data_IF_818745765124
#
_entry.id   IF_818745765124
#
_cell.length_a   1.000
_cell.length_b   1.000
_cell.length_c   1.000
_cell.angle_alpha   90.00
_cell.angle_beta   90.00
_cell.angle_gamma   90.00
#
_symmetry.space_group_name_H-M   'P 1'
#
loop_
_entity.id
_entity.type
_entity.pdbx_description
1 polymer ?
#
# COMPACT_ATOMS: atom_id res chain seq x y z
N UNK A 1 -14.60 24.52 -11.33
CA UNK A 1 -16.25 24.33 -11.25
C UNK A 1 -16.98 24.72 -9.71
N UNK A 2 -17.75 25.72 -9.57
CA UNK A 2 -18.10 25.47 -8.94
C UNK A 2 -19.04 25.47 -8.28
N UNK A 3 -19.27 24.29 -7.38
CA UNK A 3 -19.62 23.36 -6.59
C UNK A 3 -21.20 24.41 -6.06
N UNK A 4 -21.96 24.98 -6.75
CA UNK A 4 -23.05 25.40 -5.80
C UNK A 4 -24.30 24.70 -4.75
N UNK A 5 -23.90 25.58 -4.32
CA UNK A 5 -23.90 25.18 -2.31
C UNK A 5 -25.10 24.58 -2.03
N UNK A 6 -25.72 23.90 -2.65
CA UNK A 6 -26.94 22.59 -2.22
C UNK A 6 -26.58 21.40 -1.64
N UNK A 7 -25.90 21.21 -0.89
CA UNK A 7 -25.77 20.09 -0.06
C UNK A 7 -26.81 19.63 0.19
N UNK A 8 -27.60 18.18 0.09
CA UNK A 8 -28.57 17.68 0.32
C UNK A 8 -28.49 17.81 2.07
N UNK A 9 -29.44 17.69 3.04
CA UNK A 9 -29.16 17.61 4.66
C UNK A 9 -28.57 16.37 5.05
N UNK A 10 -28.70 15.45 4.00
CA UNK A 10 -27.79 14.22 4.21
C UNK A 10 -25.96 14.04 4.74
N UNK A 11 -25.89 14.62 3.75
CA UNK A 11 -24.18 15.44 3.53
C UNK A 11 -24.16 16.31 4.57
N UNK A 12 -24.68 17.19 4.88
CA UNK A 12 -24.29 18.21 5.77
C UNK A 12 -24.09 17.23 6.76
N UNK A 13 -24.93 16.88 7.32
CA UNK A 13 -25.14 15.79 8.63
C UNK A 13 -24.33 14.69 8.69
N UNK A 14 -23.60 14.21 7.42
CA UNK A 14 -22.72 13.37 7.62
C UNK A 14 -21.44 13.89 8.02
N UNK A 15 -21.01 15.29 7.30
CA UNK A 15 -19.82 16.08 7.64
C UNK A 15 -19.46 16.78 8.96
N UNK A 16 -20.87 16.96 9.63
CA UNK A 16 -20.63 17.29 11.03
C UNK A 16 -20.46 16.22 11.51
N UNK A 17 -21.41 15.13 11.49
CA UNK A 17 -20.74 14.04 12.40
C UNK A 17 -19.43 13.16 12.38
N UNK A 18 -18.90 13.20 11.27
CA UNK A 18 -17.43 12.98 10.71
C UNK A 18 -16.54 14.26 11.83
N UNK A 19 -16.78 15.14 11.40
CA UNK A 19 -16.23 16.09 12.20
C UNK A 19 -16.05 16.48 13.94
N UNK A 20 -17.30 15.79 14.18
CA UNK A 20 -17.15 15.58 15.44
C UNK A 20 -16.51 14.11 16.38
N UNK A 21 -16.29 13.47 15.61
CA UNK A 21 -15.54 11.68 15.52
C UNK A 21 -14.20 12.19 14.65
N UNK A 22 -13.65 13.78 14.59
CA UNK A 22 -12.59 13.77 14.41
C UNK A 22 -11.88 14.01 13.13
N UNK A 23 -12.79 13.67 11.88
CA UNK A 23 -12.59 13.42 10.59
C UNK A 23 -12.55 12.06 9.93
N UNK A 24 -12.54 11.90 8.64
CA UNK A 24 -12.53 10.59 7.86
C UNK A 24 -10.93 10.22 7.96
N UNK A 25 -10.50 8.79 8.28
CA UNK A 25 -9.75 7.86 8.16
C UNK A 25 -9.57 6.77 7.07
N UNK A 26 -8.66 7.55 5.90
CA UNK A 26 -8.39 6.63 4.88
C UNK A 26 -7.23 5.02 5.47
N UNK A 27 -8.03 4.36 5.95
CA UNK A 27 -6.95 3.35 6.53
C UNK A 27 -6.47 2.46 5.39
N UNK A 28 -6.45 3.03 4.14
CA UNK A 28 -5.46 2.08 2.95
C UNK A 28 -5.68 2.71 1.65
N UNK A 29 -4.34 3.06 1.37
CA UNK A 29 -4.44 3.47 -0.37
C UNK A 29 -2.96 3.06 -0.58
N UNK A 30 -3.14 3.71 -1.68
CA UNK A 30 -1.43 3.40 -2.82
C UNK A 30 -1.16 5.06 -3.12
N UNK A 31 -0.80 5.53 -2.71
CA UNK A 31 -0.79 7.47 -3.14
C UNK A 31 0.70 7.50 -4.14
N UNK A 32 1.48 6.68 -4.08
CA UNK A 32 2.14 6.29 -4.93
C UNK A 32 1.98 5.76 -6.32
N UNK A 33 1.03 4.92 -6.32
CA UNK A 33 0.27 4.74 -7.48
C UNK A 33 -0.88 5.40 -8.37
N UNK A 34 -1.41 6.17 -7.54
CA UNK A 34 -2.80 7.03 -7.74
C UNK A 34 -2.78 8.33 -9.20
N UNK A 35 -3.37 8.04 -9.36
CA UNK A 35 -4.01 9.12 -10.95
C UNK A 35 -2.40 9.03 -11.81
N UNK A 36 -2.58 7.57 -11.96
CA UNK A 36 -1.46 6.58 -13.21
C UNK A 36 -2.20 5.70 -14.02
N UNK A 37 -3.59 5.97 -13.91
CA UNK A 37 -4.23 5.33 -15.27
C UNK A 37 -4.58 6.02 -16.77
N UNK A 38 -3.93 7.41 -16.57
CA UNK A 38 -3.63 8.09 -18.05
C UNK A 38 -2.49 7.12 -18.76
N UNK A 39 -2.57 7.67 -19.90
CA UNK A 39 -1.55 6.64 -21.04
C UNK A 39 -0.53 7.22 -20.83
N UNK A 40 -0.60 8.32 -20.69
CA UNK A 40 1.20 8.79 -20.15
C UNK A 40 1.98 8.02 -19.40
N UNK A 41 1.66 7.45 -18.60
CA UNK A 41 1.98 6.86 -17.38
C UNK A 41 2.08 5.24 -17.93
N UNK A 42 1.98 4.73 -19.22
CA UNK A 42 1.40 3.35 -19.75
C UNK A 42 1.61 3.91 -21.47
N UNK A 43 2.22 4.40 -22.01
CA UNK A 43 2.54 4.84 -23.33
C UNK A 43 3.79 3.85 -24.04
N UNK A 44 4.77 3.78 -23.09
CA UNK A 44 5.96 2.75 -22.93
C UNK A 44 5.38 1.08 -23.03
N UNK A 45 3.98 1.07 -23.13
CA UNK A 45 4.08 -0.10 -23.30
C UNK A 45 2.72 -0.68 -24.16
N UNK A 46 2.81 -1.30 -24.77
CA UNK A 46 1.70 -1.85 -26.42
C UNK A 46 0.60 -2.47 -25.47
N UNK A 47 -0.50 -1.49 -24.42
CA UNK A 47 -1.35 -1.91 -23.79
C UNK A 47 -2.14 -1.03 -23.47
N UNK A 48 -3.56 -1.86 -24.06
CA UNK A 48 -4.70 -0.47 -23.60
C UNK A 48 -5.38 -0.99 -22.47
N UNK A 49 -5.29 0.30 -21.32
CA UNK A 49 -5.85 0.12 -20.45
C UNK A 49 -7.18 -0.48 -19.40
N UNK A 50 -8.30 -0.24 -20.47
CA UNK A 50 -9.22 -0.27 -20.00
C UNK A 50 -10.09 -1.75 -20.12
N UNK A 51 -9.25 -2.56 -20.58
CA UNK A 51 -9.55 -3.97 -20.73
C UNK A 51 -9.71 -4.84 -19.41
N UNK A 52 -9.49 -4.47 -18.24
CA UNK A 52 -8.31 -4.92 -17.23
C UNK A 52 -8.92 -4.49 -15.90
N UNK A 53 -10.37 -4.88 -15.77
CA UNK A 53 -10.83 -5.40 -14.50
C UNK A 53 -10.61 -7.43 -14.11
N UNK A 54 -10.55 -7.60 -14.61
CA UNK A 54 -10.05 -9.32 -14.65
C UNK A 54 -8.47 -9.83 -14.69
N UNK A 55 -7.54 -8.97 -14.60
CA UNK A 55 -6.12 -9.44 -14.67
C UNK A 55 -5.77 -10.34 -13.45
N UNK A 56 -5.50 -11.60 -14.11
CA UNK A 56 -4.32 -12.48 -12.70
C UNK A 56 -3.14 -11.50 -12.39
N UNK A 57 -2.85 -11.84 -11.13
CA UNK A 57 -1.66 -11.12 -10.50
C UNK A 57 -0.65 -10.61 -11.06
N UNK A 58 0.19 -12.08 -12.25
CA UNK A 58 1.06 -11.93 -12.75
C UNK A 58 1.47 -10.74 -13.65
N UNK A 59 -0.07 -10.34 -14.34
CA UNK A 59 0.21 -10.13 -15.47
C UNK A 59 -0.59 -8.40 -14.73
N UNK A 60 -0.69 -8.20 -13.34
CA UNK A 60 -0.57 -6.96 -12.51
C UNK A 60 0.96 -6.90 -12.34
N UNK A 61 1.69 -7.36 -11.73
CA UNK A 61 3.14 -7.63 -11.90
C UNK A 61 3.88 -6.59 -12.68
N UNK A 62 3.51 -7.61 -14.26
CA UNK A 62 4.18 -6.75 -15.04
C UNK A 62 3.65 -5.40 -15.40
N UNK A 63 2.81 -4.93 -15.02
CA UNK A 63 1.82 -3.14 -15.38
C UNK A 63 2.72 -2.67 -14.21
N UNK A 64 3.16 -3.16 -12.64
CA UNK A 64 3.83 -2.80 -12.14
C UNK A 64 5.19 -1.98 -12.19
N UNK A 65 6.03 -3.23 -12.93
CA UNK A 65 7.49 -3.28 -13.30
C UNK A 65 7.22 -1.88 -14.66
N UNK A 66 6.32 -1.68 -15.43
CA UNK A 66 6.33 -0.87 -16.46
C UNK A 66 6.03 0.32 -15.84
N UNK A 67 4.99 0.73 -14.86
CA UNK A 67 4.69 1.68 -13.63
C UNK A 67 6.21 2.14 -13.32
N UNK A 68 6.85 1.47 -12.50
CA UNK A 68 8.02 1.69 -12.12
C UNK A 68 8.91 2.77 -13.25
N UNK A 69 8.94 1.73 -14.13
CA UNK A 69 9.69 1.91 -15.02
C UNK A 69 9.92 3.56 -15.71
N UNK A 70 8.40 3.74 -15.45
CA UNK A 70 7.85 5.27 -16.31
C UNK A 70 7.74 7.13 -15.58
N UNK A 71 7.40 7.75 -15.73
CA UNK A 71 7.52 8.81 -15.11
C UNK A 71 6.84 8.75 -13.52
N UNK A 72 5.85 7.70 -13.65
CA UNK A 72 5.42 7.89 -12.45
C UNK A 72 6.07 8.03 -11.24
N UNK A 73 7.38 7.63 -11.08
CA UNK A 73 8.59 7.30 -10.22
C UNK A 73 9.37 8.26 -10.32
N UNK A 74 9.05 9.36 -11.06
CA UNK A 74 10.10 10.56 -11.49
C UNK A 74 9.52 11.00 -10.02
N UNK A 75 10.59 11.80 -9.63
CA UNK A 75 10.31 12.92 -7.88
C UNK A 75 9.00 13.94 -8.27
N UNK A 76 9.36 14.53 -9.02
CA UNK A 76 8.20 15.85 -9.25
C UNK A 76 7.28 15.41 -9.81
N UNK A 77 6.84 14.22 -10.68
CA UNK A 77 5.60 13.75 -10.94
C UNK A 77 4.77 13.10 -9.99
N UNK A 78 5.53 12.50 -8.91
CA UNK A 78 5.38 11.81 -7.82
C UNK A 78 4.27 12.28 -6.35
N UNK A 79 5.27 13.32 -6.66
CA UNK A 79 5.74 14.82 -5.23
C UNK A 79 3.97 15.50 -6.09
N UNK A 80 3.78 15.96 -7.24
CA UNK A 80 2.24 16.64 -7.62
C UNK A 80 1.16 15.51 -7.33
N UNK A 81 1.54 14.54 -8.04
CA UNK A 81 0.07 13.29 -7.81
C UNK A 81 -0.26 13.19 -6.22
N UNK A 82 0.68 13.04 -5.56
CA UNK A 82 0.21 12.45 -4.55
C UNK A 82 0.45 13.91 -3.27
N UNK A 83 0.71 15.08 -3.59
CA UNK A 83 0.13 16.51 -3.18
C UNK A 83 -1.41 16.39 -3.41
N UNK A 84 -1.61 16.16 -4.86
CA UNK A 84 -3.03 16.62 -5.57
C UNK A 84 -4.17 15.81 -4.51
N UNK A 85 -3.43 14.65 -4.44
CA UNK A 85 -4.38 13.34 -4.42
C UNK A 85 -4.89 13.82 -2.41
N UNK A 86 -4.18 14.44 -1.69
CA UNK A 86 -3.76 14.48 -0.14
C UNK A 86 -4.65 16.12 -0.09
N UNK A 87 -4.77 16.86 -1.71
CA UNK A 87 -5.41 18.06 -1.38
C UNK A 87 -7.11 17.68 -1.06
N UNK A 88 -7.35 16.89 -2.25
CA UNK A 88 -8.47 16.00 -2.04
C UNK A 88 -9.43 15.39 -1.03
N UNK A 89 -8.63 14.82 -0.45
CA UNK A 89 -8.77 13.85 1.00
C UNK A 89 -8.89 14.68 1.68
N UNK A 90 -8.08 16.15 2.15
CA UNK A 90 -8.08 17.25 2.93
C UNK A 90 -9.33 17.93 2.81
N UNK A 91 -9.68 18.66 1.38
CA UNK A 91 -11.03 18.98 1.22
C UNK A 91 -12.54 17.71 1.39
N UNK A 92 -12.41 16.39 1.25
CA UNK A 92 -13.35 15.71 1.91
C UNK A 92 -13.08 15.29 3.31
N UNK A 93 -12.43 16.15 4.22
CA UNK A 93 -12.35 16.19 5.44
C UNK A 93 -11.99 14.78 5.93
N UNK A 94 -10.86 14.51 5.39
CA UNK A 94 -9.88 13.42 5.93
C UNK A 94 -8.88 13.88 6.73
N UNK A 95 -8.54 13.29 7.86
CA UNK A 95 -7.80 13.69 8.53
C UNK A 95 -6.67 12.76 9.42
N UNK A 96 -6.92 11.70 8.85
CA UNK A 96 -5.49 10.29 9.05
C UNK A 96 -5.83 9.51 7.03
N UNK A 97 -4.40 9.42 6.85
CA UNK A 97 -4.22 8.63 6.06
C UNK A 97 -3.22 7.75 6.13
N UNK A 98 -3.40 6.28 5.94
CA UNK A 98 -2.34 4.75 6.00
C UNK A 98 -2.11 4.77 4.34
N UNK A 99 -1.15 5.29 4.25
CA UNK A 99 -0.60 4.83 2.48
C UNK A 99 0.47 3.51 2.23
N UNK A 100 0.44 2.68 1.52
CA UNK A 100 1.62 1.68 1.31
C UNK A 100 2.61 2.84 -0.18
N UNK A 101 3.48 2.08 0.50
CA UNK A 101 4.58 2.84 -0.79
C UNK A 101 5.46 1.69 -1.23
N UNK A 102 5.39 1.97 -2.32
CA UNK A 102 6.49 0.69 -3.24
C UNK A 102 7.73 1.13 -3.16
N UNK A 103 8.56 -0.03 -2.33
CA UNK A 103 10.04 -0.35 -2.51
C UNK A 103 10.12 -1.21 -2.89
N UNK A 104 11.13 -1.20 -4.32
CA UNK A 104 11.25 -2.79 -4.64
C UNK A 104 12.88 -2.41 -4.88
N UNK A 105 13.31 -3.91 -5.37
CA UNK A 105 15.05 -3.78 -6.35
C UNK A 105 15.11 -3.42 -7.24
N UNK A 106 14.32 -2.60 -7.88
CA UNK A 106 14.10 -2.20 -9.27
C UNK A 106 15.02 -0.51 -9.37
N UNK A 107 14.34 0.37 -10.17
CA UNK A 107 14.56 1.82 -10.38
C UNK A 107 13.91 2.43 -8.96
N UNK A 108 12.74 1.94 -8.47
CA UNK A 108 12.24 2.82 -7.21
C UNK A 108 13.52 3.01 -6.15
N UNK A 109 14.10 1.64 -5.57
CA UNK A 109 14.45 1.23 -4.68
C UNK A 109 13.84 2.14 -3.39
N UNK A 110 14.42 3.24 -2.34
CA UNK A 110 13.40 3.50 -1.52
C UNK A 110 13.44 4.78 -1.92
N UNK A 111 13.40 5.47 -3.02
CA UNK A 111 12.98 6.92 -3.83
C UNK A 111 11.82 7.43 -3.23
N UNK A 112 10.58 6.40 -3.48
CA UNK A 112 9.57 7.01 -3.41
C UNK A 112 8.87 6.94 -2.00
N UNK A 113 9.75 6.19 -1.03
CA UNK A 113 9.97 6.41 0.41
C UNK A 113 10.20 7.68 0.84
N UNK A 114 10.92 8.09 0.26
CA UNK A 114 11.64 9.05 1.03
C UNK A 114 11.14 10.36 0.39
N UNK A 115 10.57 10.34 -1.29
CA UNK A 115 9.51 11.66 -1.10
C UNK A 115 8.39 11.76 -0.45
N UNK A 116 7.99 10.29 -0.10
CA UNK A 116 6.45 10.51 0.33
C UNK A 116 6.76 10.88 2.15
N UNK A 117 8.05 10.86 2.80
CA UNK A 117 8.41 11.24 3.69
C UNK A 117 8.52 12.78 4.03
N UNK A 118 9.15 13.36 2.77
CA UNK A 118 9.28 14.75 2.30
C UNK A 118 7.84 15.51 2.81
N UNK A 119 6.43 14.34 1.98
CA UNK A 119 6.00 15.31 1.94
C UNK A 119 4.72 15.04 3.25
N UNK A 120 4.92 13.86 4.13
CA UNK A 120 4.59 14.19 5.14
C UNK A 120 4.98 14.72 6.48
N UNK A 121 6.20 15.30 6.13
CA UNK A 121 6.89 16.46 7.02
C UNK A 121 5.78 17.30 6.32
N UNK A 122 6.25 17.96 5.85
CA UNK A 122 5.81 19.30 5.21
C UNK A 122 4.32 19.45 5.25
N UNK A 123 3.46 18.04 5.40
CA UNK A 123 1.58 18.41 5.98
C UNK A 123 1.48 17.65 7.03
N UNK A 124 2.49 17.83 7.93
CA UNK A 124 2.32 17.07 9.26
C UNK A 124 0.94 17.93 10.07
N UNK A 125 1.05 19.20 9.45
CA UNK A 125 -0.03 20.44 10.14
C UNK A 125 -1.71 20.26 9.62
N UNK A 126 -1.25 19.33 8.62
CA UNK A 126 -2.84 19.25 7.83
C UNK A 126 -3.88 17.72 7.90
N UNK A 127 -2.92 17.09 7.97
CA UNK A 127 -3.19 15.45 7.94
C UNK A 127 -2.09 14.64 8.52
N UNK A 128 -2.50 13.57 9.34
CA UNK A 128 -1.79 12.62 9.73
C UNK A 128 -1.74 11.26 8.74
N UNK A 129 -0.14 11.74 7.72
CA UNK A 129 -0.22 10.88 6.92
C UNK A 129 1.43 9.79 7.64
N UNK A 130 0.69 8.37 7.33
CA UNK A 130 1.19 7.58 7.57
C UNK A 130 2.03 6.51 6.71
N UNK A 131 3.39 5.92 5.99
CA UNK A 131 3.59 5.13 5.25
C UNK A 131 4.25 3.54 5.88
N UNK A 132 3.95 2.76 4.69
CA UNK A 132 4.25 1.52 4.93
C UNK A 132 5.38 1.39 3.61
N UNK A 133 6.34 0.40 4.11
CA UNK A 133 7.34 0.18 3.18
C UNK A 133 6.37 -1.47 2.58
N UNK A 134 6.14 -1.09 1.17
CA UNK A 134 5.30 -2.01 0.74
C UNK A 134 6.08 -2.69 -0.54
N UNK A 135 6.39 -4.24 -0.62
CA UNK A 135 6.82 -4.97 -1.77
C UNK A 135 5.74 -5.63 -2.69
N UNK A 136 5.32 -4.84 -3.90
CA UNK A 136 4.36 -6.05 -4.94
C UNK A 136 4.86 -7.12 -5.32
N UNK A 137 6.06 -6.97 -5.59
CA UNK A 137 7.01 -8.28 -6.26
C UNK A 137 7.22 -9.76 -5.78
N UNK A 138 7.21 -9.72 -4.51
CA UNK A 138 7.33 -11.03 -3.54
C UNK A 138 9.66 -11.03 -3.64
N UNK A 139 9.48 -11.96 -2.91
CA UNK A 139 11.12 -12.55 -2.29
C UNK A 139 11.72 -13.65 -2.95
N UNK A 140 12.88 -14.00 -3.69
CA UNK A 140 13.35 -14.62 -3.90
C UNK A 140 14.41 -15.23 -3.43
N UNK A 141 15.22 -16.07 -2.89
CA UNK A 141 16.39 -16.33 -2.22
C UNK A 141 17.19 -16.25 -3.34
N UNK A 142 17.43 -15.85 -4.17
CA UNK A 142 18.28 -16.08 -5.34
C UNK A 142 18.75 -14.15 -6.08
N UNK A 143 17.65 -13.76 -5.34
CA UNK A 143 17.30 -12.42 -5.18
C UNK A 143 17.13 -11.25 -3.66
N UNK A 144 18.40 -11.17 -3.28
CA UNK A 144 18.18 -11.16 -1.52
C UNK A 144 18.21 -10.17 -1.27
N UNK A 145 18.68 -8.84 -2.63
CA UNK A 145 18.39 -7.49 -2.93
C UNK A 145 17.20 -6.78 -2.23
N UNK A 146 15.81 -7.52 -2.84
CA UNK A 146 14.85 -7.68 -2.92
C UNK A 146 13.89 -7.45 -1.20
N UNK A 147 15.04 -8.53 -0.34
CA UNK A 147 14.37 -8.52 0.98
C UNK A 147 15.51 -7.35 1.65
N UNK A 148 15.98 -7.25 1.65
CA UNK A 148 17.39 -6.23 1.88
C UNK A 148 16.26 -4.35 2.12
N UNK A 149 16.37 -4.32 0.30
CA UNK A 149 15.88 -2.74 0.24
C UNK A 149 14.08 -2.74 1.03
N UNK A 150 13.55 -3.77 1.00
CA UNK A 150 11.78 -3.55 1.87
C UNK A 150 12.35 -3.98 3.27
N UNK A 151 13.69 -4.21 3.69
CA UNK A 151 13.78 -4.26 5.02
C UNK A 151 14.46 -3.24 5.61
N UNK A 152 15.37 -2.30 4.74
CA UNK A 152 15.54 -0.83 5.19
C UNK A 152 14.58 0.03 5.17
N UNK A 153 13.46 -0.41 4.10
CA UNK A 153 12.44 0.38 3.99
C UNK A 153 11.45 0.40 5.24
N UNK A 154 11.07 -0.68 5.80
CA UNK A 154 10.44 -1.21 6.79
C UNK A 154 11.20 -0.11 7.80
N UNK A 155 12.63 -0.22 8.44
CA UNK A 155 13.05 0.52 9.34
C UNK A 155 13.24 1.97 9.27
N UNK A 156 12.44 2.63 7.98
CA UNK A 156 12.19 3.83 7.63
C UNK A 156 10.64 4.37 8.08
N UNK A 157 9.56 3.34 7.80
CA UNK A 157 8.44 3.76 7.68
C UNK A 157 7.98 3.97 8.72
N UNK A 158 6.54 4.06 8.87
CA UNK A 158 5.45 4.29 10.44
C UNK A 158 5.08 2.60 10.66
N UNK A 159 4.57 1.91 9.57
CA UNK A 159 4.37 0.58 9.57
C UNK A 159 4.78 -0.31 8.33
N UNK A 160 4.50 -1.62 8.56
CA UNK A 160 4.83 -2.77 7.14
C UNK A 160 3.89 -2.72 6.59
N UNK A 161 3.52 -2.63 5.55
CA UNK A 161 2.70 -3.84 4.28
C UNK A 161 3.06 -4.99 3.32
N UNK A 162 2.46 -5.94 3.23
CA UNK A 162 2.70 -7.00 3.12
C UNK A 162 1.78 -8.31 2.00
N UNK A 163 2.24 -8.45 1.15
CA UNK A 163 1.06 -8.80 0.13
C UNK A 163 1.78 -10.20 -0.32
N UNK A 164 1.84 -11.97 0.80
CA UNK A 164 1.80 -12.95 1.03
C UNK A 164 1.73 -13.96 -0.48
N UNK A 165 0.73 -13.25 -1.09
CA UNK A 165 -0.06 -13.63 -2.17
C UNK A 165 1.06 -13.66 -3.54
N UNK A 166 1.83 -12.79 -3.29
CA UNK A 166 3.18 -12.58 -4.48
C UNK A 166 4.20 -13.20 -3.88
N UNK A 167 3.98 -14.21 -3.16
CA UNK A 167 5.48 -15.55 -2.68
C UNK A 167 4.59 -16.65 -3.07
N UNK A 168 3.31 -16.26 -3.17
CA UNK A 168 2.65 -17.94 -3.14
C UNK A 168 3.35 -18.78 -4.41
N UNK A 169 3.69 -20.12 -3.87
CA UNK A 169 4.50 -20.87 -4.65
C UNK A 169 3.37 -21.66 -5.76
N UNK A 170 2.40 -21.50 -5.49
CA UNK A 170 1.03 -22.40 -6.74
C UNK A 170 1.15 -21.48 -7.97
N UNK A 171 1.19 -20.10 -7.27
CA UNK A 171 1.62 -19.28 -8.96
C UNK A 171 3.12 -18.73 -9.02
N UNK A 172 4.29 -18.48 -8.18
CA UNK A 172 5.55 -18.03 -8.28
C UNK A 172 6.74 -19.23 -7.65
N UNK A 173 6.70 -20.07 -8.74
CA UNK A 173 7.16 -21.13 -8.01
C UNK A 173 9.03 -21.09 -7.74
N UNK A 174 9.19 -20.32 -7.85
CA UNK A 174 10.41 -19.34 -7.68
C UNK A 174 10.63 -18.80 -6.67
N UNK A 175 9.81 -17.88 -5.84
CA UNK A 175 9.31 -16.99 -5.02
C UNK A 175 9.77 -18.15 -3.43
N UNK A 176 9.71 -17.68 -1.97
CA UNK A 176 9.66 -18.15 -0.78
C UNK A 176 8.76 -18.81 -0.56
N UNK A 177 7.27 -18.37 -1.00
CA UNK A 177 6.30 -19.51 -0.32
C UNK A 177 5.30 -18.16 1.00
N UNK A 178 4.54 -18.18 0.38
CA UNK A 178 3.69 -17.46 1.67
C UNK A 178 3.84 -17.89 2.73
N UNK A 179 3.98 -18.98 3.81
CA UNK A 179 3.79 -19.03 4.88
C UNK A 179 5.43 -18.54 5.70
N UNK A 180 6.58 -18.91 4.70
CA UNK A 180 8.00 -18.07 4.92
C UNK A 180 7.79 -16.66 5.10
N UNK A 181 7.04 -15.94 3.65
CA UNK A 181 6.65 -14.56 3.85
C UNK A 181 6.13 -14.15 5.21
N UNK A 182 5.15 -15.02 5.21
CA UNK A 182 4.69 -14.27 6.74
C UNK A 182 5.85 -14.47 7.57
N UNK A 183 6.24 -15.32 8.03
CA UNK A 183 7.87 -15.54 8.66
C UNK A 183 8.07 -14.68 8.91
N UNK A 184 9.14 -14.16 7.67
CA UNK A 184 9.81 -12.81 7.77
C UNK A 184 9.71 -11.72 8.08
N UNK A 185 8.18 -11.57 7.98
CA UNK A 185 7.63 -10.25 7.46
C UNK A 185 7.00 -9.96 9.21
N UNK A 186 6.63 -11.22 9.53
CA UNK A 186 6.35 -10.97 11.59
C UNK A 186 7.31 -10.97 12.31
N UNK A 187 8.58 -11.53 11.89
CA UNK A 187 10.02 -11.69 12.58
C UNK A 187 10.68 -10.21 12.53
N UNK A 188 10.33 -9.37 10.92
CA UNK A 188 10.56 -8.47 11.04
C UNK A 188 9.67 -7.18 12.06
N UNK A 189 8.52 -7.37 12.04
CA UNK A 189 7.78 -6.70 12.58
C UNK A 189 7.92 -6.23 14.43
N UNK A 190 8.16 -7.95 14.93
CA UNK A 190 8.40 -7.89 15.97
C UNK A 190 9.91 -6.71 16.41
N UNK A 191 10.44 -7.24 15.58
CA UNK A 191 11.92 -6.84 15.65
C UNK A 191 12.09 -4.81 16.09
N UNK A 192 11.11 -4.55 14.76
CA UNK A 192 11.06 -3.26 14.83
C UNK A 192 9.69 -2.10 15.59
N UNK A 193 9.29 -3.58 16.40
CA UNK A 193 8.10 -2.94 16.92
C UNK A 193 6.99 -2.17 15.97
N UNK A 194 6.27 -2.93 14.70
CA UNK A 194 5.56 -2.05 14.35
C UNK A 194 4.55 -3.04 13.82
N UNK A 195 3.29 -2.09 13.22
CA UNK A 195 2.14 -2.77 12.72
C UNK A 195 2.64 -3.49 11.71
N UNK A 196 1.61 -4.83 11.05
CA UNK A 196 1.85 -4.48 9.54
C UNK A 196 0.11 -5.07 9.15
N UNK A 197 0.24 -4.46 7.78
CA UNK A 197 -1.22 -4.75 7.20
C UNK A 197 -0.46 -5.75 6.27
N UNK A 198 -1.31 -6.81 6.01
CA UNK A 198 -1.41 -7.95 5.02
C UNK A 198 -2.64 -7.84 3.88
N UNK A 199 -1.92 -7.57 3.09
CA UNK A 199 -3.08 -7.85 1.75
C UNK A 199 -3.39 -9.23 1.23
N UNK A 200 -4.31 -10.04 1.54
CA UNK A 200 -4.79 -11.00 1.06
C UNK A 200 -6.08 -10.77 0.40
N UNK A 201 -6.12 -11.67 -0.28
CA UNK A 201 -7.59 -12.45 -1.12
C UNK A 201 -8.30 -11.63 -2.13
N UNK A 202 -7.06 -10.83 -2.82
CA UNK A 202 -7.23 -9.90 -3.92
C UNK A 202 -7.69 -10.12 -5.23
N UNK A 203 -7.17 -11.38 -5.77
CA UNK A 203 -7.93 -12.04 -6.92
C UNK A 203 -10.06 -12.07 -7.46
N UNK A 204 -10.47 -12.02 -6.12
CA UNK A 204 -12.04 -11.59 -5.61
C UNK A 204 -12.11 -13.44 -6.65
N UNK A 205 -12.13 -14.38 -6.11
CA UNK A 205 -12.31 -16.19 -5.88
C UNK A 205 -12.54 -16.57 -4.95
N UNK A 206 -13.71 -17.13 -4.66
CA UNK A 206 -14.03 -17.65 -3.63
C UNK A 206 -12.96 -18.88 -2.61
N UNK A 207 -12.10 -19.65 -3.51
CA UNK A 207 -11.16 -20.62 -2.81
C UNK A 207 -10.17 -19.68 -2.55
N UNK A 208 -9.90 -18.02 -2.40
CA UNK A 208 -9.21 -17.37 -1.66
C UNK A 208 -9.00 -18.27 -0.08
N UNK A 209 -8.22 -18.28 0.33
CA UNK A 209 -7.69 -18.34 1.73
C UNK A 209 -6.91 -17.74 2.49
N UNK A 210 -5.86 -16.42 1.82
CA UNK A 210 -4.92 -15.81 2.66
C UNK A 210 -4.92 -15.21 3.81
N UNK A 211 -6.47 -14.83 4.15
CA UNK A 211 -6.79 -14.06 5.25
C UNK A 211 -6.48 -15.03 6.34
N UNK A 212 -7.30 -16.54 6.71
CA UNK A 212 -7.05 -17.74 7.54
C UNK A 212 -5.47 -17.79 7.21
N UNK A 213 -4.79 -18.20 5.95
CA UNK A 213 -3.52 -18.49 6.29
C UNK A 213 -2.84 -17.44 6.90
N UNK A 214 -2.53 -15.97 7.14
CA UNK A 214 -2.35 -15.25 7.39
C UNK A 214 -2.80 -15.58 8.91
N UNK A 215 -3.25 -15.39 9.39
CA UNK A 215 -4.29 -16.36 10.47
C UNK A 215 -3.31 -17.17 11.20
N UNK A 216 -3.43 -18.60 10.51
CA UNK A 216 -2.51 -19.80 11.15
C UNK A 216 -0.77 -19.64 11.37
N UNK A 217 -0.48 -18.22 10.33
CA UNK A 217 0.70 -17.78 9.99
C UNK A 217 0.87 -17.28 11.83
N UNK A 218 0.19 -16.27 11.92
CA UNK A 218 0.05 -15.45 13.34
C UNK A 218 0.16 -16.38 14.47
N UNK A 219 -0.57 -17.59 14.70
CA UNK A 219 -0.49 -18.09 15.61
C UNK A 219 0.75 -19.22 15.74
N UNK A 220 1.22 -19.49 14.57
CA UNK A 220 2.58 -20.58 14.33
C UNK A 220 3.85 -19.33 14.57
N UNK A 221 3.98 -18.61 14.71
CA UNK A 221 4.90 -17.77 14.51
C UNK A 221 4.87 -16.40 15.23
N UNK A 222 4.01 -16.48 15.83
CA UNK A 222 3.65 -15.18 16.80
C UNK A 222 3.09 -13.66 16.08
N UNK A 223 2.91 -12.88 16.68
CA UNK A 223 2.55 -11.33 16.13
C UNK A 223 3.45 -10.07 16.97
N UNK A 224 3.48 -8.78 16.21
CA UNK A 224 3.92 -7.81 17.32
C UNK A 224 3.28 -7.76 18.04
N UNK A 225 3.01 -6.99 19.60
CA UNK A 225 2.49 -6.72 20.76
C UNK A 225 2.23 -5.00 20.68
N UNK A 226 1.61 -4.86 21.20
CA UNK A 226 1.05 -3.22 21.80
C UNK A 226 0.95 -3.21 22.82
N UNK A 227 1.79 -1.77 23.60
CA UNK A 227 1.98 -1.74 25.08
C UNK A 227 0.52 -1.29 25.55
N UNK A 228 -0.35 -0.95 24.59
CA UNK A 228 -1.90 -0.50 25.40
C UNK A 228 -2.65 -1.18 24.75
N UNK A 229 -2.78 -2.68 23.85
CA UNK A 229 -3.72 -3.51 22.93
C UNK A 229 -3.94 -2.72 22.01
N UNK A 230 -3.72 -2.23 21.25
CA UNK A 230 -4.13 -1.71 20.08
C UNK A 230 -3.63 -2.86 19.17
N UNK A 231 -4.56 -2.96 17.91
CA UNK A 231 -4.23 -4.23 16.93
C UNK A 231 -2.82 -4.04 16.51
N UNK A 232 -2.02 -4.44 15.95
CA UNK A 232 -0.57 -4.78 15.20
C UNK A 232 -0.55 -5.78 13.84
N UNK A 233 -2.09 -6.21 13.83
CA UNK A 233 -2.08 -7.31 12.31
C UNK A 233 -3.41 -6.15 11.94
N UNK A 234 -3.36 -5.58 10.49
CA UNK A 234 -4.54 -5.38 10.07
C UNK A 234 -4.42 -6.60 8.41
N UNK A 235 -5.18 -7.26 8.71
CA UNK A 235 -5.99 -7.95 6.90
C UNK A 235 -6.48 -7.50 6.46
N UNK A 236 -5.86 -7.25 4.88
CA UNK A 236 -6.79 -5.85 3.90
C UNK A 236 -7.38 -6.60 3.20
N UNK A 237 -8.60 -6.98 2.95
CA UNK A 237 -9.47 -7.77 1.44
C UNK A 237 -10.00 -6.16 0.70
N UNK A 238 -9.22 -5.91 -0.15
CA UNK A 238 -9.51 -4.56 -1.10
C UNK A 238 -8.63 -4.91 -2.14
N UNK A 239 -9.50 -4.75 -3.20
CA UNK A 239 -8.86 -5.12 -4.70
C UNK A 239 -8.39 -3.53 -4.91
N UNK A 240 -7.09 -3.53 -4.43
CA UNK A 240 -5.98 -2.58 -5.26
C UNK A 240 -5.83 -2.06 -6.31
#
# INVERSE_FOLDING_TARGET
MKLTNNQHPWFIKLESELKALGGGFNAHLHLDRADTLDDYYLNHVDLQPLEKSYISLQKKHNLINDLHSGPAYDRNDLEERVNRNLDLMIECGTKRADTMVDVTADRVQLSALQTLMDIKENRKHEIDLRLASYSPLGFIDSQPERWEIYSEGAKMADFIGHLPEADDKDDYPDHIGFDESCFRVLSLARELNKMVHFHTDQRNLDSESGTERVADAVEKHGSPSSKDGSPMIWVVHAIS
#
